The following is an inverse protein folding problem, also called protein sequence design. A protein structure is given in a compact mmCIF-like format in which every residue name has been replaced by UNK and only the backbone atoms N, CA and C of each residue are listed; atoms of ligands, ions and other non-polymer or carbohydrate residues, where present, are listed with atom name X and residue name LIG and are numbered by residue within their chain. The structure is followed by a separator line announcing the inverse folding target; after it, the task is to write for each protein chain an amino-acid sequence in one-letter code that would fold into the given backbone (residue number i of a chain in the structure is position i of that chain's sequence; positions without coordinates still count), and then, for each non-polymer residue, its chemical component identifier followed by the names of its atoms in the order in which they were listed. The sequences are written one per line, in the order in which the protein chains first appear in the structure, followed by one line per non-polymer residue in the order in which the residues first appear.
data_IF_113327618259
#
_entry.id   IF_113327618259
#
_cell.length_a   1.000
_cell.length_b   1.000
_cell.length_c   1.000
_cell.angle_alpha   90.00
_cell.angle_beta   90.00
_cell.angle_gamma   90.00
#
_symmetry.space_group_name_H-M   'P 1'
#
loop_
_entity.id
_entity.type
_entity.pdbx_description
1 polymer ?
#
# COMPACT_ATOMS: atom_id res chain seq x y z
N UNK A 1 15.12 -5.54 7.76
CA UNK A 1 16.37 -5.79 7.23
C UNK A 1 16.81 -6.97 6.30
N UNK A 2 16.19 -8.12 6.70
CA UNK A 2 16.93 -8.73 5.48
C UNK A 2 16.21 -8.95 4.50
N UNK A 3 14.88 -8.76 4.47
CA UNK A 3 13.31 -8.67 3.09
C UNK A 3 14.09 -7.86 2.35
N UNK A 4 14.47 -6.60 2.34
CA UNK A 4 14.69 -5.73 1.37
C UNK A 4 16.30 -5.73 0.96
N UNK A 5 16.75 -6.46 2.07
CA UNK A 5 18.46 -7.31 0.98
C UNK A 5 18.06 -7.95 -0.20
N UNK A 6 17.28 -8.93 0.20
CA UNK A 6 16.84 -9.88 -0.56
C UNK A 6 16.45 -9.49 -2.09
N UNK A 7 14.99 -8.61 -1.73
CA UNK A 7 14.41 -7.70 -3.02
C UNK A 7 15.14 -6.90 -3.61
N UNK A 8 15.96 -6.37 -2.96
CA UNK A 8 16.70 -5.40 -3.82
C UNK A 8 15.97 -4.18 -4.75
N UNK A 9 15.86 -4.24 -5.69
CA UNK A 9 14.89 -2.93 -6.51
C UNK A 9 13.47 -4.17 -6.68
N UNK A 10 12.98 -4.90 -6.43
CA UNK A 10 11.66 -6.23 -6.37
C UNK A 10 10.90 -5.23 -5.21
N UNK A 11 9.38 -4.97 -5.39
CA UNK A 11 8.24 -4.50 -4.20
C UNK A 11 8.63 -5.31 -2.88
N UNK A 12 8.43 -5.14 -1.87
CA UNK A 12 8.36 -5.33 -0.52
C UNK A 12 7.05 -4.66 -0.05
N UNK A 13 5.70 -6.01 -0.11
CA UNK A 13 4.63 -5.94 0.90
C UNK A 13 5.06 -5.97 2.33
N UNK A 14 4.19 -4.49 3.21
CA UNK A 14 4.41 -4.90 4.49
C UNK A 14 3.04 -5.11 5.13
N UNK A 15 2.55 -6.14 5.62
CA UNK A 15 1.04 -6.10 6.04
C UNK A 15 1.33 -5.84 7.77
N UNK A 16 0.92 -5.32 7.98
CA UNK A 16 0.38 -4.70 9.86
C UNK A 16 -1.00 -5.11 10.07
N UNK A 17 -0.97 -6.35 10.98
CA UNK A 17 -2.59 -6.49 11.85
C UNK A 17 -2.45 -6.09 13.10
N UNK A 18 -2.76 -4.85 13.24
CA UNK A 18 -3.07 -3.76 14.55
C UNK A 18 -3.91 -4.62 15.72
N UNK A 19 -4.93 -5.70 15.56
CA UNK A 19 -6.60 -5.22 16.28
C UNK A 19 -5.79 -6.04 17.94
N UNK A 20 -4.71 -6.60 18.30
CA UNK A 20 -4.11 -6.70 19.72
C UNK A 20 -3.78 -5.38 20.14
N UNK A 21 -3.30 -4.68 19.75
CA UNK A 21 -2.54 -3.31 20.64
C UNK A 21 -3.54 -2.17 20.10
N UNK A 22 -2.93 -0.93 21.00
CA UNK A 22 -3.66 0.46 20.89
C UNK A 22 -3.49 0.87 19.65
N UNK A 23 -4.42 1.89 19.49
CA UNK A 23 -4.44 2.35 18.05
C UNK A 23 -3.23 3.21 17.73
N UNK A 24 -2.82 3.64 16.46
CA UNK A 24 -1.23 4.37 16.03
C UNK A 24 -1.18 5.73 17.21
N UNK A 25 -0.57 5.84 16.76
CA UNK A 25 -0.23 7.52 17.95
C UNK A 25 -0.37 8.71 17.54
N UNK A 26 -0.85 10.01 18.11
CA UNK A 26 -0.87 11.11 17.02
C UNK A 26 0.70 11.52 16.80
N UNK A 27 1.72 10.48 16.94
CA UNK A 27 3.49 11.12 17.17
C UNK A 27 4.09 10.25 15.69
N UNK A 28 2.89 9.64 14.58
CA UNK A 28 3.33 8.38 13.87
C UNK A 28 3.85 7.23 14.41
N UNK A 29 3.81 6.46 15.48
CA UNK A 29 4.21 5.40 16.21
C UNK A 29 2.86 4.36 15.80
N UNK A 30 3.36 3.25 15.14
CA UNK A 30 2.43 1.78 15.19
C UNK A 30 2.81 0.94 16.92
N UNK A 31 1.78 0.28 17.01
CA UNK A 31 2.37 -0.39 18.39
C UNK A 31 3.03 -2.11 18.02
N UNK A 32 3.84 -2.62 18.43
CA UNK A 32 4.30 -3.87 18.20
C UNK A 32 4.54 -4.62 19.93
N UNK A 33 4.70 -5.75 19.92
CA UNK A 33 4.82 -6.68 21.12
C UNK A 33 6.29 -6.63 21.49
N UNK A 34 6.69 -6.83 22.77
CA UNK A 34 8.45 -6.79 23.09
C UNK A 34 8.46 -8.43 23.20
N UNK A 35 9.68 -8.75 23.49
CA UNK A 35 9.67 -10.80 22.66
C UNK A 35 9.26 -11.76 23.95
N UNK A 36 8.55 -11.18 25.08
CA UNK A 36 7.98 -11.47 25.88
C UNK A 36 6.08 -10.94 25.67
N UNK A 37 5.66 -10.74 25.23
CA UNK A 37 4.42 -10.68 24.92
C UNK A 37 3.73 -9.96 25.74
N UNK A 38 4.31 -9.05 27.03
CA UNK A 38 4.28 -8.13 28.26
C UNK A 38 3.78 -6.81 28.25
N UNK A 39 4.39 -6.40 27.22
CA UNK A 39 4.47 -4.74 26.92
C UNK A 39 4.43 -4.30 25.01
N UNK A 40 3.57 -3.39 24.66
CA UNK A 40 3.37 -2.80 23.90
C UNK A 40 4.27 -1.69 23.57
N UNK A 41 5.49 -1.41 22.42
CA UNK A 41 6.52 -0.96 22.15
C UNK A 41 6.19 -0.24 21.07
N UNK A 42 6.43 1.31 21.05
CA UNK A 42 6.22 1.99 19.80
C UNK A 42 6.81 1.82 18.80
N UNK A 43 7.10 1.59 17.50
CA UNK A 43 7.40 1.50 16.57
C UNK A 43 7.51 3.22 15.27
N UNK A 44 8.10 3.47 15.33
CA UNK A 44 8.38 4.94 14.34
C UNK A 44 7.92 4.83 13.21
N UNK A 45 6.90 5.30 12.60
CA UNK A 45 7.32 5.06 11.07
C UNK A 45 8.32 5.40 10.12
N UNK A 46 8.69 6.57 11.01
CA UNK A 46 10.37 7.00 10.30
C UNK A 46 11.61 5.89 9.92
N UNK A 47 11.65 5.57 11.08
CA UNK A 47 11.71 4.38 10.88
C UNK A 47 11.84 3.09 10.18
N UNK A 48 10.47 2.57 10.25
CA UNK A 48 9.84 1.77 9.30
C UNK A 48 9.76 2.30 7.70
N UNK A 49 9.86 3.98 7.04
CA UNK A 49 10.44 3.73 5.87
C UNK A 49 11.91 3.43 5.51
N UNK A 50 12.75 3.88 6.31
CA UNK A 50 14.41 3.62 6.17
C UNK A 50 14.13 2.26 5.95
N UNK A 51 13.84 1.84 7.04
CA UNK A 51 14.06 -0.15 6.86
C UNK A 51 13.26 -1.04 5.77
N UNK A 52 12.40 -0.26 5.31
CA UNK A 52 11.46 -0.90 3.63
C UNK A 52 12.01 -0.32 2.74
N UNK A 53 12.02 0.91 2.51
CA UNK A 53 12.60 1.66 1.41
C UNK A 53 11.70 1.67 0.11
N UNK A 54 12.35 2.57 -1.02
CA UNK A 54 11.27 2.05 -2.35
C UNK A 54 12.21 0.99 -2.90
N UNK A 55 11.02 0.63 -3.96
CA UNK A 55 9.53 0.78 -3.92
C UNK A 55 8.74 -0.90 -2.96
N UNK A 56 8.20 0.02 -2.26
CA UNK A 56 6.71 -0.74 -1.12
C UNK A 56 5.28 -0.93 -0.93
N UNK A 57 4.71 -1.23 -1.07
CA UNK A 57 3.52 -2.13 -0.34
C UNK A 57 3.32 -2.00 0.82
N UNK A 58 2.00 -1.02 1.29
CA UNK A 58 1.58 -1.29 3.26
C UNK A 58 0.55 -1.39 2.79
N UNK A 59 -0.25 -2.36 3.88
CA UNK A 59 -1.59 -2.77 4.42
C UNK A 59 -1.38 -2.34 5.57
N UNK A 60 -2.50 -1.93 6.01
CA UNK A 60 -2.67 -1.28 7.51
C UNK A 60 -4.16 -2.07 7.76
N UNK A 61 -4.19 -3.20 8.31
CA UNK A 61 -5.47 -3.79 8.99
C UNK A 61 -5.21 -2.89 10.82
N UNK A 62 -5.72 -1.82 10.74
CA UNK A 62 -6.11 -1.72 12.21
C UNK A 62 -7.08 -0.44 12.40
N UNK A 63 -7.16 0.04 13.42
CA UNK A 63 -8.32 1.28 13.37
C UNK A 63 -7.95 2.23 13.40
N UNK A 64 -8.01 3.23 12.92
CA UNK A 64 -7.51 4.93 12.50
C UNK A 64 -6.32 4.59 11.75
N UNK A 65 -6.31 3.69 10.84
CA UNK A 65 -5.00 3.50 9.72
C UNK A 65 -5.11 4.63 9.08
N UNK A 66 -5.95 5.54 9.07
CA UNK A 66 -5.12 7.38 8.31
C UNK A 66 -4.33 7.79 8.92
N UNK A 67 -4.39 7.64 10.59
CA UNK A 67 -3.60 8.71 10.95
C UNK A 67 -2.38 8.04 10.56
N UNK A 68 -1.65 6.73 10.46
CA UNK A 68 -0.82 5.95 9.90
C UNK A 68 -0.28 6.15 8.23
N UNK A 69 -0.83 6.55 7.63
CA UNK A 69 -0.58 6.97 6.10
C UNK A 69 -0.68 8.45 6.10
N UNK A 70 -0.98 9.10 6.92
CA UNK A 70 -0.67 10.56 6.93
C UNK A 70 0.59 11.32 7.73
N UNK A 71 0.84 10.38 8.81
CA UNK A 71 2.17 10.72 9.50
C UNK A 71 3.24 9.97 8.44
N UNK A 72 3.35 8.79 7.56
CA UNK A 72 4.03 8.35 6.83
C UNK A 72 4.06 9.26 5.72
N UNK A 73 3.22 9.96 5.09
CA UNK A 73 3.08 10.91 4.05
C UNK A 73 4.05 12.41 4.39
N UNK A 74 3.73 12.75 5.94
CA UNK A 74 4.74 13.84 6.60
C UNK A 74 6.18 13.44 6.60
N UNK A 75 6.16 12.21 7.27
CA UNK A 75 7.82 11.68 7.10
C UNK A 75 8.74 11.61 5.95
N UNK A 76 7.96 11.16 4.74
CA UNK A 76 7.91 11.08 3.60
C UNK A 76 8.63 12.17 2.92
N UNK A 77 7.79 13.48 3.42
CA UNK A 77 7.53 14.90 2.85
C UNK A 77 9.22 15.51 3.74
N UNK A 78 9.30 15.38 5.13
CA UNK A 78 10.31 15.96 5.75
C UNK A 78 11.68 14.74 5.05
N UNK A 79 11.96 13.64 4.70
CA UNK A 79 12.98 12.66 3.93
C UNK A 79 12.93 13.41 2.79
N UNK A 80 11.98 13.98 1.69
CA UNK A 80 12.15 14.85 0.22
C UNK A 80 12.47 16.70 0.50
N UNK A 81 11.79 17.08 1.69
CA UNK A 81 12.11 18.62 1.38
C UNK A 81 13.97 18.80 2.28
N UNK A 82 14.44 18.06 3.35
CA UNK A 82 15.71 18.04 3.00
C UNK A 82 16.36 17.70 1.92
N UNK A 83 15.79 17.39 0.89
CA UNK A 83 16.77 17.77 -0.26
C UNK A 83 16.33 18.62 -1.75
N UNK A 84 15.12 19.28 -1.46
CA UNK A 84 13.90 20.24 -2.47
C UNK A 84 14.69 21.64 -1.97
N UNK A 85 15.62 21.79 -0.44
CA UNK A 85 16.46 23.45 -0.46
C UNK A 85 17.99 23.17 -1.33
N UNK A 86 17.97 21.85 -2.00
CA UNK A 86 19.28 21.76 -2.78
C UNK A 86 18.86 22.17 -4.14
N UNK A 87 17.85 22.16 -5.01
CA UNK A 87 17.51 22.61 -5.97
C UNK A 87 17.44 23.81 -6.58
N UNK A 88 16.79 24.85 -5.45
CA UNK A 88 17.04 26.12 -6.01
C UNK A 88 17.91 26.94 -5.89
N UNK A 89 19.62 26.02 -5.72
CA UNK A 89 20.50 26.91 -6.00
C UNK A 89 21.93 26.87 -6.71
N UNK A 90 21.20 26.51 -7.46
CA UNK A 90 22.18 26.02 -8.86
C UNK A 90 22.87 27.30 -9.87
N UNK A 91 22.60 28.77 -9.06
CA UNK A 91 23.10 29.59 -9.58
C UNK A 91 24.03 29.89 -8.65
N UNK A 92 25.59 30.66 -9.03
CA UNK A 92 26.36 30.64 -8.43
C UNK A 92 27.24 30.12 -7.35
N UNK A 93 28.44 29.46 -8.21
CA UNK A 93 29.73 29.12 -7.28
C UNK A 93 30.04 30.55 -6.57
N UNK A 94 30.71 30.06 -5.70
CA UNK A 94 31.23 30.34 -4.44
C UNK A 94 30.53 30.57 -3.09
N UNK A 95 30.52 29.72 -2.00
CA UNK A 95 30.67 29.78 -0.83
C UNK A 95 30.98 28.37 -0.30
N UNK A 96 31.84 27.83 0.16
CA UNK A 96 32.74 26.37 0.39
C UNK A 96 32.65 25.83 1.65
N UNK A 97 32.32 27.03 2.75
CA UNK A 97 32.79 26.05 3.97
C UNK A 97 31.68 26.23 5.01
N UNK A 98 30.23 27.20 4.56
CA UNK A 98 28.82 27.16 5.40
C UNK A 98 27.80 25.91 4.89
N UNK A 99 27.75 26.05 3.81
CA UNK A 99 26.80 25.21 3.17
C UNK A 99 26.74 23.44 3.64
N UNK A 100 27.77 22.66 4.05
CA UNK A 100 27.75 21.11 4.59
C UNK A 100 26.52 21.13 5.39
N UNK A 101 26.02 21.55 6.16
CA UNK A 101 24.88 21.46 7.45
C UNK A 101 23.64 21.50 6.35
N UNK A 102 23.72 21.69 5.00
CA UNK A 102 21.79 22.01 4.61
C UNK A 102 21.79 20.85 3.95
N UNK A 103 23.05 19.62 3.06
CA UNK A 103 22.86 18.70 2.46
C UNK A 103 22.27 17.55 3.02
N UNK A 104 21.38 16.88 2.29
CA UNK A 104 20.52 15.61 3.12
C UNK A 104 21.69 15.03 2.72
N UNK A 105 21.56 13.64 3.89
CA UNK A 105 22.05 13.10 4.40
C UNK A 105 22.85 11.55 3.08
N UNK A 106 21.56 11.52 2.14
CA UNK A 106 22.08 10.91 0.70
C UNK A 106 23.19 11.69 -0.23
N UNK A 107 22.54 13.18 0.02
CA UNK A 107 23.98 14.30 -0.85
C UNK A 107 25.05 14.15 -0.27
N UNK A 108 25.48 14.01 0.76
CA UNK A 108 26.76 14.21 1.36
C UNK A 108 27.30 12.44 1.36
N UNK A 109 26.40 11.83 1.49
CA UNK A 109 26.90 10.13 0.76
C UNK A 109 27.37 10.41 -0.81
N UNK A 110 26.76 11.32 -1.28
CA UNK A 110 26.98 10.81 -2.93
C UNK A 110 28.00 11.44 -2.84
N UNK A 111 28.31 13.08 -2.54
CA UNK A 111 29.07 13.63 -2.70
C UNK A 111 30.49 12.73 -1.97
N UNK A 112 30.73 12.32 -1.13
CA UNK A 112 31.98 11.32 -0.47
C UNK A 112 32.00 10.38 -1.27
N UNK A 113 31.46 9.84 -2.14
CA UNK A 113 31.26 9.06 -2.72
C UNK A 113 31.51 9.14 -4.18
N UNK A 114 31.75 10.29 -4.82
CA UNK A 114 32.51 10.75 -5.90
C UNK A 114 33.81 11.22 -5.75
N UNK A 115 33.75 11.72 -4.61
CA UNK A 115 35.77 12.29 -4.00
C UNK A 115 36.25 10.82 -4.21
N UNK A 116 35.59 9.35 -3.18
CA UNK A 116 35.93 8.40 -3.16
C UNK A 116 36.21 7.61 -4.84
N UNK A 117 35.45 7.52 -5.31
CA UNK A 117 35.32 7.27 -7.24
C UNK A 117 36.70 7.68 -7.80
N UNK A 118 36.51 9.30 -7.68
CA UNK A 118 37.15 10.54 -7.98
C UNK A 118 38.87 10.13 -8.01
N UNK A 119 38.90 9.80 -6.79
CA UNK A 119 40.94 8.80 -6.05
C UNK A 119 41.11 7.77 -6.47
N UNK A 120 40.52 7.00 -6.89
CA UNK A 120 40.60 5.60 -7.52
C UNK A 120 40.60 6.08 -8.55
N UNK A 121 41.64 5.49 -9.41
CA UNK A 121 42.22 5.84 -11.00
C UNK A 121 41.75 4.95 -12.06
N UNK A 122 40.81 3.93 -11.85
CA UNK A 122 39.93 3.33 -12.57
C UNK A 122 38.24 3.52 -12.46
N UNK A 123 37.69 5.07 -13.00
CA UNK A 123 36.49 4.23 -14.02
C UNK A 123 35.98 5.59 -15.11
N UNK A 124 35.56 5.20 -16.16
CA UNK A 124 35.49 5.97 -16.52
C UNK A 124 33.82 6.82 -16.70
N UNK A 125 33.41 7.31 -15.16
CA UNK A 125 32.28 7.53 -15.20
C UNK A 125 32.28 9.15 -15.04
N UNK A 126 31.71 9.54 -16.95
CA UNK A 126 32.07 10.56 -16.97
C UNK A 126 30.30 11.34 -15.95
N UNK A 127 30.97 11.80 -15.23
CA UNK A 127 29.84 12.96 -14.32
C UNK A 127 29.49 14.17 -15.65
N UNK A 128 28.59 14.66 -15.88
CA UNK A 128 28.67 15.99 -16.69
C UNK A 128 27.86 16.95 -16.02
N UNK A 129 28.22 18.02 -16.25
CA UNK A 129 27.56 19.41 -15.70
C UNK A 129 26.15 19.63 -15.02
N UNK A 130 25.10 19.00 -16.36
CA UNK A 130 23.72 18.97 -17.05
C UNK A 130 23.42 17.94 -16.47
N UNK A 131 23.60 16.83 -15.91
CA UNK A 131 22.98 15.76 -15.24
C UNK A 131 22.47 16.10 -13.90
N UNK A 132 21.22 15.75 -13.51
CA UNK A 132 20.80 15.70 -12.49
C UNK A 132 21.06 14.57 -11.51
N UNK A 133 21.01 14.70 -9.96
CA UNK A 133 21.89 14.15 -9.04
C UNK A 133 21.41 12.63 -9.02
N UNK A 134 20.37 12.15 -9.17
CA UNK A 134 19.85 10.96 -9.64
C UNK A 134 20.46 10.29 -10.95
N UNK A 135 20.73 10.99 -11.87
CA UNK A 135 21.33 10.77 -13.28
C UNK A 135 23.31 10.05 -12.95
N UNK A 136 23.62 11.35 -11.60
CA UNK A 136 24.63 11.17 -11.04
C UNK A 136 24.91 9.93 -10.03
N UNK A 137 24.04 9.70 -9.43
CA UNK A 137 24.24 8.81 -8.41
C UNK A 137 24.04 7.28 -9.74
N UNK A 138 22.95 7.08 -10.39
CA UNK A 138 23.05 5.93 -11.02
C UNK A 138 24.43 5.77 -11.96
N UNK A 139 24.87 6.94 -12.72
CA UNK A 139 25.82 6.65 -13.47
C UNK A 139 27.64 6.26 -12.55
N UNK A 140 27.36 6.57 -11.41
CA UNK A 140 28.38 6.24 -10.01
C UNK A 140 28.13 4.97 -9.25
N UNK A 141 27.05 3.98 -10.26
CA UNK A 141 26.63 3.05 -9.23
C UNK A 141 26.15 3.37 -8.10
N UNK A 142 26.02 4.86 -7.06
CA UNK A 142 25.31 4.70 -6.14
C UNK A 142 24.31 4.98 -5.76
N UNK A 143 23.69 4.52 -4.15
CA UNK A 143 22.63 4.18 -3.80
C UNK A 143 21.39 5.30 -4.65
N UNK A 144 19.83 4.75 -5.07
CA UNK A 144 19.03 5.43 -5.19
C UNK A 144 18.70 6.38 -4.38
N UNK A 145 17.67 7.73 -4.64
CA UNK A 145 17.56 8.27 -3.59
C UNK A 145 15.81 7.58 -3.20
N UNK A 146 15.72 7.49 -1.80
CA UNK A 146 13.86 6.84 -1.46
C UNK A 146 13.17 8.04 -2.19
N UNK A 147 12.59 6.91 -2.82
CA UNK A 147 11.13 7.81 -2.94
C UNK A 147 10.14 7.61 -2.08
N UNK A 148 9.54 7.85 -0.71
CA UNK A 148 8.67 6.98 -0.27
C UNK A 148 7.08 7.50 -0.56
N UNK A 149 6.94 8.75 -0.70
CA UNK A 149 5.62 9.12 -1.72
C UNK A 149 5.19 8.22 -2.76
N UNK A 150 5.81 7.64 -3.14
CA UNK A 150 5.55 6.77 -4.05
C UNK A 150 5.49 4.94 -3.54
N UNK A 151 5.30 5.49 -2.08
CA UNK A 151 4.68 4.07 -1.95
C UNK A 151 3.57 3.74 -1.76
N UNK A 152 2.78 2.57 -2.16
CA UNK A 152 1.36 2.38 -2.21
C UNK A 152 0.64 1.91 -0.48
N UNK A 153 -0.16 2.28 0.09
CA UNK A 153 -0.77 1.94 1.10
C UNK A 153 -2.60 2.12 1.35
N UNK A 154 -2.82 0.06 2.05
CA UNK A 154 -3.88 -0.11 1.57
C UNK A 154 -4.38 0.09 3.42
N UNK A 155 -5.33 1.26 3.90
CA UNK A 155 -5.67 1.46 4.98
C UNK A 155 -7.09 0.68 5.34
N UNK A 156 -7.75 0.17 6.49
CA UNK A 156 -8.89 0.03 6.51
C UNK A 156 -9.90 0.54 6.96
N UNK A 157 -9.75 2.24 8.01
CA UNK A 157 -10.54 2.85 8.67
C UNK A 157 -9.95 3.94 8.24
N UNK A 158 -10.88 5.22 8.66
CA UNK A 158 -10.37 6.70 8.84
C UNK A 158 -9.42 6.82 10.40
N UNK A 159 -9.15 8.08 10.19
CA UNK A 159 -8.38 8.35 11.79
C UNK A 159 -9.60 8.38 12.54
N UNK A 160 -10.75 8.68 12.61
CA UNK A 160 -11.75 9.17 13.37
C UNK A 160 -12.75 7.52 13.49
N UNK A 161 -12.78 6.48 12.91
CA UNK A 161 -12.81 5.23 12.62
C UNK A 161 -12.39 3.94 13.51
N UNK A 162 -12.98 2.88 13.51
CA UNK A 162 -12.94 1.71 14.01
C UNK A 162 -13.18 1.00 13.38
N UNK A 163 -12.57 -0.48 13.79
CA UNK A 163 -12.80 -1.77 12.55
C UNK A 163 -14.43 -2.50 13.35
N UNK A 164 -14.88 -2.68 12.81
CA UNK A 164 -16.33 -3.43 12.90
C UNK A 164 -16.35 -4.24 14.14
N UNK A 165 -16.97 -4.33 14.70
CA UNK A 165 -16.89 -4.96 16.30
C UNK A 165 -18.25 -6.54 16.04
N UNK A 166 -18.61 -6.17 15.23
CA UNK A 166 -20.04 -7.56 14.51
C UNK A 166 -19.43 -8.66 14.75
N UNK A 167 -19.88 -9.63 15.90
CA UNK A 167 -19.45 -10.86 15.75
C UNK A 167 -19.87 -11.68 14.87
N UNK A 168 -21.13 -11.08 13.77
CA UNK A 168 -21.26 -12.18 12.60
C UNK A 168 -20.10 -12.44 11.77
N UNK A 169 -18.76 -10.88 11.75
CA UNK A 169 -18.46 -10.94 10.40
C UNK A 169 -16.75 -11.11 11.09
N UNK A 170 -15.72 -11.64 10.50
CA UNK A 170 -14.78 -11.54 10.58
C UNK A 170 -13.75 -10.61 11.39
N UNK A 171 -13.00 -10.97 12.62
CA UNK A 171 -12.56 -9.50 13.21
C UNK A 171 -11.13 -8.97 11.86
N UNK A 172 -10.55 -10.15 11.59
CA UNK A 172 -9.72 -9.57 10.20
C UNK A 172 -10.42 -9.16 8.84
N UNK A 173 -11.54 -8.34 9.39
CA UNK A 173 -12.56 -8.09 7.68
C UNK A 173 -11.97 -7.60 6.73
N UNK A 174 -10.85 -6.49 7.44
CA UNK A 174 -10.55 -5.55 5.84
C UNK A 174 -9.07 -7.28 5.30
N UNK A 175 -8.41 -7.31 5.90
CA UNK A 175 -7.02 -8.78 5.25
C UNK A 175 -7.93 -9.77 4.67
N UNK A 176 -8.92 -10.28 5.51
CA UNK A 176 -9.74 -11.33 4.61
C UNK A 176 -10.69 -10.87 3.33
N UNK A 177 -11.06 -9.72 3.08
CA UNK A 177 -11.06 -9.28 2.11
C UNK A 177 -10.52 -9.23 0.78
N UNK A 178 -9.04 -8.70 1.16
CA UNK A 178 -7.57 -8.34 0.42
C UNK A 178 -7.10 -10.02 0.15
N UNK A 179 -7.54 -11.26 0.89
CA UNK A 179 -6.32 -11.95 0.57
C UNK A 179 -7.51 -13.64 0.43
N UNK A 180 -8.67 -13.40 0.31
CA UNK A 180 -9.96 -14.28 0.31
C UNK A 180 -11.31 -13.78 -0.15
N UNK A 181 -11.20 -12.96 -1.44
CA UNK A 181 -12.53 -12.14 -1.14
C UNK A 181 -13.29 -12.87 -1.69
N UNK A 182 -12.88 -14.30 -2.49
CA UNK A 182 -14.46 -14.92 -2.80
C UNK A 182 -15.10 -15.47 -1.61
N UNK A 183 -14.32 -16.12 -0.24
CA UNK A 183 -14.92 -16.50 0.67
C UNK A 183 -15.85 -15.31 1.18
N UNK A 184 -14.89 -14.12 1.46
CA UNK A 184 -15.33 -12.53 2.31
C UNK A 184 -16.70 -12.22 1.66
N UNK A 185 -16.99 -12.52 -0.01
CA UNK A 185 -17.43 -11.69 -0.78
C UNK A 185 -19.64 -12.79 -0.01
N UNK A 186 -18.96 -13.74 -0.25
CA UNK A 186 -20.23 -15.24 0.23
C UNK A 186 -20.47 -14.50 1.58
N UNK A 187 -19.87 -15.18 2.28
CA UNK A 187 -20.42 -14.86 4.07
C UNK A 187 -21.31 -13.43 4.42
N UNK A 188 -20.40 -12.56 3.57
CA UNK A 188 -21.21 -11.26 3.72
C UNK A 188 -22.01 -11.46 3.18
N UNK A 189 -22.38 -11.67 1.80
CA UNK A 189 -23.58 -11.96 0.96
C UNK A 189 -24.73 -12.92 2.04
N UNK A 190 -24.20 -13.53 2.23
CA UNK A 190 -24.91 -14.99 3.24
C UNK A 190 -25.44 -13.91 4.87
N UNK A 191 -24.80 -13.09 5.38
CA UNK A 191 -24.58 -12.11 6.69
C UNK A 191 -25.90 -10.78 6.11
N UNK A 192 -25.50 -10.45 5.00
CA UNK A 192 -27.06 -9.27 4.95
C UNK A 192 -28.07 -9.61 4.40
N UNK A 193 -27.63 -11.01 3.60
CA UNK A 193 -29.39 -11.42 3.22
C UNK A 193 -30.19 -12.25 4.43
N UNK A 194 -29.65 -12.20 5.71
CA UNK A 194 -30.24 -12.73 6.60
C UNK A 194 -30.08 -14.58 6.60
N UNK A 195 -29.52 -15.22 5.57
CA UNK A 195 -29.33 -16.47 5.39
C UNK A 195 -28.31 -17.35 5.58
N UNK A 196 -27.86 -16.82 6.06
CA UNK A 196 -26.50 -17.55 7.31
C UNK A 196 -26.73 -18.74 7.94
N UNK A 197 -27.87 -19.09 8.78
CA UNK A 197 -27.90 -20.34 9.38
C UNK A 197 -28.47 -21.02 8.28
N UNK A 198 -29.17 -20.25 7.06
CA UNK A 198 -29.37 -21.69 6.11
C UNK A 198 -28.68 -22.78 5.94
N UNK A 199 -27.43 -22.68 5.87
CA UNK A 199 -26.60 -23.24 4.91
C UNK A 199 -25.02 -24.13 6.55
N UNK A 200 -24.84 -24.84 6.02
CA UNK A 200 -24.12 -25.45 6.78
C UNK A 200 -22.36 -24.26 7.32
N UNK A 201 -21.56 -24.11 8.40
CA UNK A 201 -21.17 -23.37 9.46
C UNK A 201 -19.97 -23.82 8.18
N UNK A 202 -19.43 -24.97 7.93
CA UNK A 202 -18.46 -25.01 7.15
C UNK A 202 -18.75 -25.09 5.56
N UNK A 203 -19.52 -24.47 4.59
CA UNK A 203 -19.90 -24.48 3.74
C UNK A 203 -18.98 -23.78 2.71
N UNK A 204 -18.53 -22.37 3.35
CA UNK A 204 -17.12 -21.76 3.09
C UNK A 204 -15.79 -22.61 2.87
N UNK A 205 -15.49 -23.63 3.27
CA UNK A 205 -14.19 -24.32 3.60
C UNK A 205 -14.51 -25.79 2.29
N UNK A 206 -15.96 -25.70 2.21
CA UNK A 206 -16.09 -27.22 1.27
C UNK A 206 -16.31 -26.43 -0.11
N UNK A 207 -16.29 -25.61 -0.33
CA UNK A 207 -16.55 -24.71 -1.70
C UNK A 207 -15.33 -25.79 -2.48
N UNK A 208 -16.48 -26.39 -3.77
CA UNK A 208 -15.39 -27.44 -4.65
C UNK A 208 -14.88 -27.15 -5.71
N UNK A 209 -13.33 -27.08 -5.37
CA UNK A 209 -12.50 -26.52 -6.95
C UNK A 209 -11.62 -26.16 -6.39
N UNK A 210 -10.86 -25.34 -7.52
CA UNK A 210 -9.50 -24.97 -7.19
C UNK A 210 -9.22 -23.07 -8.17
N UNK A 211 -8.80 -22.31 -7.46
CA UNK A 211 -8.90 -20.86 -7.96
C UNK A 211 -8.38 -20.54 -9.59
N UNK A 212 -7.64 -21.43 -10.07
CA UNK A 212 -7.24 -21.64 -11.14
C UNK A 212 -7.78 -22.12 -11.75
N UNK A 213 -8.56 -23.25 -11.84
CA UNK A 213 -9.32 -23.91 -12.80
C UNK A 213 -10.88 -23.35 -12.75
N UNK A 214 -11.16 -22.68 -14.00
CA UNK A 214 -12.03 -22.27 -14.44
C UNK A 214 -13.13 -23.13 -14.78
N UNK A 215 -13.36 -24.14 -14.71
CA UNK A 215 -14.34 -25.28 -14.97
C UNK A 215 -15.16 -25.44 -13.63
N UNK A 216 -14.06 -25.17 -12.50
CA UNK A 216 -14.93 -25.61 -11.36
C UNK A 216 -15.68 -24.34 -10.34
N UNK A 217 -16.63 -24.43 -9.45
CA UNK A 217 -17.22 -23.09 -8.71
C UNK A 217 -16.45 -22.72 -8.49
N UNK A 218 -15.51 -22.75 -7.59
CA UNK A 218 -14.32 -21.58 -7.18
C UNK A 218 -14.09 -21.27 -7.94
N UNK A 219 -13.22 -21.79 -9.10
CA UNK A 219 -12.43 -20.91 -9.97
C UNK A 219 -13.56 -19.93 -10.96
N UNK A 220 -14.75 -20.21 -11.69
CA UNK A 220 -15.61 -19.72 -12.17
C UNK A 220 -15.99 -18.05 -11.01
N UNK A 221 -16.39 -18.58 -9.85
CA UNK A 221 -16.50 -17.82 -8.96
C UNK A 221 -15.41 -16.28 -9.26
N UNK A 222 -14.17 -17.11 -8.49
CA UNK A 222 -12.82 -16.30 -9.02
C UNK A 222 -12.70 -15.52 -10.25
N UNK A 223 -12.65 -15.65 -11.20
CA UNK A 223 -12.93 -15.51 -12.60
C UNK A 223 -14.21 -14.20 -13.21
N UNK A 224 -15.04 -14.46 -12.52
CA UNK A 224 -16.35 -13.65 -12.79
C UNK A 224 -15.93 -12.41 -11.45
N UNK A 225 -15.52 -12.70 -10.62
CA UNK A 225 -14.65 -11.26 -9.44
C UNK A 225 -14.21 -10.76 -10.68
N UNK A 226 -12.57 -11.45 -10.61
CA UNK A 226 -12.00 -10.49 -11.06
C UNK A 226 -12.34 -9.98 -12.50
N UNK A 227 -13.43 -10.62 -13.46
CA UNK A 227 -13.70 -9.85 -14.62
C UNK A 227 -14.58 -8.67 -14.07
N UNK A 228 -15.39 -8.26 -12.67
CA UNK A 228 -16.26 -7.47 -12.35
C UNK A 228 -15.58 -6.22 -11.88
N UNK A 229 -14.16 -6.65 -11.30
CA UNK A 229 -13.68 -5.84 -10.42
C UNK A 229 -12.63 -4.93 -10.98
N UNK A 230 -12.18 -5.70 -12.47
CA UNK A 230 -10.92 -5.29 -13.67
C UNK A 230 -12.26 -4.36 -14.29
N UNK A 231 -13.60 -4.26 -14.59
CA UNK A 231 -14.48 -3.34 -15.71
C UNK A 231 -14.74 -2.29 -14.49
N UNK A 232 -15.17 -2.41 -13.16
CA UNK A 232 -14.93 -1.32 -12.49
C UNK A 232 -14.22 -0.10 -12.41
N UNK A 233 -12.62 -0.70 -11.93
CA UNK A 233 -11.22 -0.14 -12.26
C UNK A 233 -10.95 0.47 -13.77
N UNK A 234 -11.55 -0.33 -14.41
CA UNK A 234 -11.16 0.62 -15.80
C UNK A 234 -12.40 1.52 -16.09
N UNK A 235 -13.49 1.31 -15.49
CA UNK A 235 -14.47 2.60 -15.56
C UNK A 235 -14.50 3.62 -15.03
N UNK A 236 -13.52 3.40 -13.55
CA UNK A 236 -13.45 4.60 -12.76
C UNK A 236 -12.22 5.24 -12.37
N UNK A 237 -10.94 4.18 -12.60
CA UNK A 237 -9.71 5.19 -13.13
C UNK A 237 -9.23 5.40 -14.31
N UNK A 238 -8.37 6.69 -14.54
CA UNK A 238 -7.57 7.48 -15.21
C UNK A 238 -6.83 6.18 -16.24
N UNK A 239 -6.71 5.97 -17.61
CA UNK A 239 -5.88 5.13 -18.30
C UNK A 239 -4.60 5.00 -17.49
N UNK A 240 -4.11 5.77 -17.45
CA UNK A 240 -2.32 5.61 -16.63
C UNK A 240 -2.77 4.77 -15.25
N UNK A 241 -3.29 5.51 -14.40
CA UNK A 241 -3.82 5.11 -13.20
C UNK A 241 -3.96 3.46 -13.06
N UNK A 242 -5.24 3.10 -14.01
CA UNK A 242 -5.50 1.68 -14.30
C UNK A 242 -4.04 0.66 -14.80
N UNK A 243 -3.61 1.32 -15.66
CA UNK A 243 -2.09 0.20 -16.07
C UNK A 243 -1.46 0.40 -15.38
N UNK A 244 -0.94 1.11 -14.61
CA UNK A 244 0.16 1.41 -13.22
C UNK A 244 -0.47 0.14 -12.09
N UNK A 245 -1.88 0.09 -11.60
CA UNK A 245 -2.48 -0.49 -10.71
C UNK A 245 -3.04 -1.62 -10.72
N UNK A 246 -3.45 -1.96 -11.91
CA UNK A 246 -3.96 -3.13 -12.23
C UNK A 246 -3.01 -4.02 -13.80
N UNK A 247 -2.24 -3.18 -13.83
CA UNK A 247 -1.32 -4.29 -14.91
C UNK A 247 0.11 -4.38 -15.15
N UNK A 248 0.74 -3.78 -14.15
CA UNK A 248 1.80 -3.33 -14.17
C UNK A 248 2.67 -4.75 -13.32
N UNK A 249 1.77 -5.05 -12.27
CA UNK A 249 2.25 -5.98 -11.57
C UNK A 249 1.50 -6.80 -10.89
N UNK A 250 1.76 -8.57 -10.73
CA UNK A 250 0.13 -9.03 -10.76
C UNK A 250 -0.30 -8.60 -9.08
N UNK A 251 0.84 -9.08 -8.28
CA UNK A 251 0.31 -9.03 -7.17
C UNK A 251 -0.19 -7.53 -6.06
N UNK A 252 0.32 -6.49 -7.38
CA UNK A 252 -0.34 -4.71 -6.96
C UNK A 252 -2.16 -5.39 -7.37
N UNK A 253 -2.39 -5.72 -8.44
CA UNK A 253 -3.56 -5.78 -9.46
C UNK A 253 -4.29 -6.61 -8.87
N UNK A 254 -3.97 -7.67 -8.07
CA UNK A 254 -4.77 -8.55 -6.96
C UNK A 254 -5.08 -8.27 -6.27
N UNK A 255 -4.33 -7.18 -5.24
CA UNK A 255 -4.51 -6.41 -4.29
C UNK A 255 -5.61 -5.33 -4.05
N UNK A 256 -5.69 -4.92 -5.47
CA UNK A 256 -6.62 -3.71 -5.42
C UNK A 256 -7.83 -4.07 -6.69
N UNK A 257 -7.98 -5.44 -6.76
CA UNK A 257 -9.24 -6.05 -7.49
C UNK A 257 -9.91 -6.14 -5.88
N UNK A 258 -8.84 -6.83 -4.81
CA UNK A 258 -9.44 -7.11 -3.55
C UNK A 258 -10.07 -6.14 -2.83
N UNK A 259 -8.91 -4.96 -2.73
CA UNK A 259 -9.49 -3.68 -2.30
C UNK A 259 -10.88 -2.99 -2.69
N UNK A 260 -11.63 -3.41 -3.91
CA UNK A 260 -12.76 -2.83 -4.45
C UNK A 260 -14.01 -3.72 -3.37
N UNK A 261 -13.44 -4.80 -3.30
CA UNK A 261 -14.43 -5.57 -2.34
C UNK A 261 -14.40 -5.09 -1.18
N UNK A 262 -13.33 -4.88 -0.22
CA UNK A 262 -13.17 -4.20 0.40
C UNK A 262 -13.98 -3.18 1.05
N UNK A 263 -13.72 -1.71 0.29
CA UNK A 263 -14.23 -0.68 0.18
C UNK A 263 -16.10 -0.94 -0.04
N UNK A 264 -16.47 -1.83 -0.55
CA UNK A 264 -18.04 -2.11 -0.52
C UNK A 264 -18.32 -2.54 1.15
N UNK A 265 -17.40 -3.42 1.75
CA UNK A 265 -17.62 -4.79 2.26
C UNK A 265 -17.50 -3.86 3.93
N UNK A 266 -16.19 -2.83 3.96
CA UNK A 266 -16.10 -2.38 5.07
C UNK A 266 -17.17 -0.59 5.40
N UNK A 267 -17.70 -0.59 4.00
CA UNK A 267 -18.34 0.79 3.83
C UNK A 267 -19.88 0.58 4.30
N UNK A 268 -20.18 -0.66 4.36
CA UNK A 268 -21.89 -1.64 4.56
C UNK A 268 -21.22 -1.84 6.21
N UNK A 269 -20.26 -1.50 7.07
CA UNK A 269 -20.17 -2.08 8.19
C UNK A 269 -19.49 -0.84 9.23
N UNK A 270 -19.90 0.62 8.10
CA UNK A 270 -19.92 1.70 9.14
C UNK A 270 -18.11 2.19 8.71
N UNK A 271 -17.22 1.38 8.15
CA UNK A 271 -16.21 1.77 8.23
C UNK A 271 -15.60 2.56 6.59
N UNK A 272 -15.59 3.99 6.35
CA UNK A 272 -15.24 4.64 5.21
C UNK A 272 -13.16 4.10 4.80
N UNK A 273 -13.21 3.33 3.62
CA UNK A 273 -11.85 3.29 4.12
C UNK A 273 -11.13 4.10 2.65
N UNK A 274 -10.07 4.32 3.20
CA UNK A 274 -8.80 5.32 2.84
C UNK A 274 -8.51 4.77 1.67
N UNK A 275 -8.44 5.63 0.31
CA UNK A 275 -7.67 5.23 -1.09
C UNK A 275 -6.32 5.93 -0.65
N UNK A 276 -5.33 5.11 -1.19
CA UNK A 276 -4.02 5.21 -0.83
C UNK A 276 -3.50 7.00 -1.40
N UNK A 277 -2.89 7.86 -0.38
CA UNK A 277 -2.53 9.03 -0.20
C UNK A 277 -1.24 9.44 -1.15
N UNK A 278 -0.38 8.07 -1.22
CA UNK A 278 0.28 8.29 -2.69
C UNK A 278 0.03 8.27 -3.68
N UNK A 279 -0.87 8.51 -4.10
CA UNK A 279 -2.14 8.68 -5.28
C UNK A 279 -3.04 9.97 -4.69
N UNK A 280 -2.93 11.13 -4.90
CA UNK A 280 -3.56 12.17 -5.19
C UNK A 280 -4.51 11.74 -6.09
N UNK A 281 -5.94 11.63 -6.19
CA UNK A 281 -6.58 12.01 -6.92
C UNK A 281 -7.49 10.10 -6.84
N UNK A 282 -7.70 9.38 -5.76
CA UNK A 282 -8.99 8.44 -5.72
C UNK A 282 -10.09 9.30 -4.27
N UNK A 283 -9.95 10.51 -4.87
CA UNK A 283 -11.19 10.94 -3.67
C UNK A 283 -12.66 11.18 -4.45
N UNK A 284 -13.39 10.08 -4.17
CA UNK A 284 -14.87 10.41 -3.89
C UNK A 284 -15.34 9.56 -5.01
N UNK A 285 -14.98 9.36 -6.19
CA UNK A 285 -15.81 8.71 -7.62
C UNK A 285 -15.60 7.26 -7.79
N UNK A 286 -14.90 6.75 -6.66
CA UNK A 286 -14.87 4.84 -7.00
C UNK A 286 -16.00 4.10 -6.78
N UNK A 287 -16.52 4.36 -6.05
CA UNK A 287 -18.26 3.45 -5.58
C UNK A 287 -19.60 4.10 -5.23
N UNK A 288 -19.46 5.61 -4.92
CA UNK A 288 -20.73 5.77 -4.47
C UNK A 288 -22.13 6.04 -5.60
N UNK A 289 -21.41 6.14 -7.39
CA UNK A 289 -21.86 6.20 -8.62
C UNK A 289 -22.53 5.24 -9.12
N UNK A 290 -21.54 3.87 -9.13
CA UNK A 290 -21.56 3.08 -10.58
C UNK A 290 -22.42 2.13 -10.32
N UNK A 291 -23.76 2.23 -11.07
CA UNK A 291 -24.82 1.67 -11.20
C UNK A 291 -24.45 0.30 -11.82
N UNK A 292 -23.05 0.12 -12.49
CA UNK A 292 -22.49 -1.29 -12.35
C UNK A 292 -22.41 -2.53 -11.03
N UNK A 293 -21.57 -1.89 -9.94
CA UNK A 293 -21.78 -2.25 -9.05
C UNK A 293 -22.69 -3.10 -8.28
N UNK A 294 -23.65 -2.38 -7.97
CA UNK A 294 -25.23 -2.48 -8.00
C UNK A 294 -26.05 -3.48 -8.94
N UNK A 295 -25.63 -3.65 -10.76
CA UNK A 295 -26.48 -4.57 -11.16
C UNK A 295 -25.36 -5.67 -11.13
N UNK A 296 -24.47 -5.21 -11.09
CA UNK A 296 -23.46 -6.69 -11.41
C UNK A 296 -23.24 -7.84 -10.23
N UNK A 297 -22.96 -7.01 -9.03
CA UNK A 297 -22.85 -7.75 -7.84
C UNK A 297 -23.91 -8.71 -6.61
N UNK A 298 -24.93 -7.49 -7.31
CA UNK A 298 -26.54 -8.07 -6.94
C UNK A 298 -27.00 -9.02 -7.72
N UNK A 299 -26.96 -8.85 -9.24
CA UNK A 299 -27.49 -9.88 -10.41
C UNK A 299 -26.35 -11.34 -10.21
N UNK A 300 -25.25 -11.26 -9.75
CA UNK A 300 -24.70 -12.54 -9.78
C UNK A 300 -25.35 -13.52 -8.16
N UNK A 301 -25.20 -12.99 -7.07
CA UNK A 301 -26.02 -13.92 -6.20
C UNK A 301 -27.45 -13.72 -6.23
N UNK A 302 -28.47 -12.88 -6.96
CA UNK A 302 -29.61 -13.29 -7.18
C UNK A 302 -30.14 -14.06 -8.44
N UNK A 303 -28.83 -14.80 -9.23
CA UNK A 303 -29.95 -15.39 -10.19
C UNK A 303 -29.38 -16.79 -10.02
N UNK A 304 -28.66 -16.90 -8.48
CA UNK A 304 -29.00 -18.58 -8.27
C UNK A 304 -30.21 -18.52 -7.10
N UNK A 305 -30.97 -17.78 -7.07
CA UNK A 305 -32.28 -17.92 -6.01
C UNK A 305 -33.82 -18.23 -6.96
#
# INVERSE_FOLDING_TARGET
MSMRRNAKDERVLFHYNGHGVPRPTQNGEIWVFNKNFTQYIPLSLYDLQLCMEFPSIYVWDCSSAETIVNWFMRFAKDHEEWVMVDITFNCFFFVAYTKLHLLSDWHKKLLAHQEAVASTSISGARINSHMTADQQAESLKFQRRPKFRECIHLGACREDERLPTNADVPADLFTSCLTTPIHTSILWYLIKSGRRNQFPPNLLEEIPGQLNDRRTILGELNWIFTAITDTIAWNALPRDDFQRLFRQDLLLASLFRSFLLAERVMGANGCSELLPIGYAFVRGKLLTKSAIFRCCFFAFFAQYS
#
